data_IF_974968453533
#
_entry.id   IF_974968453533
#
_cell.length_a   1.000
_cell.length_b   1.000
_cell.length_c   1.000
_cell.angle_alpha   90.00
_cell.angle_beta   90.00
_cell.angle_gamma   90.00
#
_symmetry.space_group_name_H-M   'P 1'
#
loop_
_entity.id
_entity.type
_entity.pdbx_description
1 polymer ?
#
# COMPACT_ATOMS: atom_id res chain seq x y z
N UNK A 1 -7.20 11.01 -9.57
CA UNK A 1 -6.79 11.15 -7.86
C UNK A 1 -6.64 12.38 -7.71
N UNK A 2 -7.30 12.79 -6.57
CA UNK A 2 -6.71 14.29 -6.01
C UNK A 2 -5.83 15.06 -5.58
N UNK A 3 -5.51 16.28 -5.85
CA UNK A 3 -3.94 16.09 -5.84
C UNK A 3 -3.69 16.15 -4.04
N UNK A 4 -4.06 16.18 -3.30
CA UNK A 4 -3.53 15.63 -2.00
C UNK A 4 -2.65 14.66 -2.05
N UNK A 5 -3.92 13.22 -2.30
CA UNK A 5 -3.30 11.86 -2.09
C UNK A 5 -2.15 11.84 -3.47
N UNK A 6 -2.57 12.21 -4.51
CA UNK A 6 -1.11 12.54 -5.65
C UNK A 6 0.13 13.21 -4.91
N UNK A 7 0.26 13.97 -4.11
CA UNK A 7 1.15 14.68 -4.04
C UNK A 7 1.82 13.29 -2.29
N UNK A 8 1.10 13.11 -1.66
CA UNK A 8 1.26 12.32 -0.81
C UNK A 8 2.24 10.87 -1.63
N UNK A 9 1.72 10.48 -2.45
CA UNK A 9 2.07 9.08 -3.21
C UNK A 9 3.42 9.68 -3.79
N UNK A 10 3.73 10.51 -4.69
CA UNK A 10 5.01 11.26 -4.93
C UNK A 10 6.19 11.54 -3.62
N UNK A 11 5.48 12.04 -2.23
CA UNK A 11 6.36 11.99 -1.22
C UNK A 11 6.45 10.62 -0.79
N UNK A 12 5.63 9.98 -0.83
CA UNK A 12 6.10 8.54 -0.46
C UNK A 12 6.84 7.46 -1.03
N UNK A 13 6.57 7.79 -2.51
CA UNK A 13 7.54 7.12 -3.61
C UNK A 13 8.77 7.84 -3.53
N UNK A 14 9.03 8.99 -3.21
CA UNK A 14 10.78 9.27 -2.82
C UNK A 14 11.07 9.47 -1.76
N UNK A 15 10.43 9.14 -0.62
CA UNK A 15 11.14 8.79 1.04
C UNK A 15 11.51 7.03 0.74
N UNK A 16 10.55 6.19 -0.02
CA UNK A 16 10.99 5.09 -0.05
C UNK A 16 12.41 4.86 -0.74
N UNK A 17 12.22 4.97 -2.00
CA UNK A 17 13.66 5.19 -2.56
C UNK A 17 14.98 6.49 -1.71
N UNK A 18 15.16 6.77 -1.04
CA UNK A 18 15.57 7.96 -0.55
C UNK A 18 15.70 6.38 0.94
N UNK A 19 15.80 5.61 1.26
CA UNK A 19 15.75 4.42 1.81
C UNK A 19 16.23 3.30 1.37
N UNK A 20 16.44 3.20 0.27
CA UNK A 20 16.61 1.72 -0.64
C UNK A 20 17.88 1.61 -1.18
N UNK A 21 19.13 0.69 -1.17
CA UNK A 21 19.85 0.40 -2.57
C UNK A 21 19.30 0.46 -3.78
N UNK A 22 19.80 1.17 -4.20
CA UNK A 22 18.97 1.64 -5.90
C UNK A 22 20.32 0.63 -6.64
N UNK A 23 21.53 0.57 -5.78
CA UNK A 23 22.81 0.48 -7.07
C UNK A 23 22.81 -1.05 -8.31
N UNK A 24 22.09 -1.83 -7.93
CA UNK A 24 21.62 -2.94 -8.91
C UNK A 24 20.05 -3.30 -8.68
N UNK A 25 19.85 -2.35 -9.15
CA UNK A 25 18.15 -2.40 -9.47
C UNK A 25 17.46 -2.22 -11.03
N UNK A 26 16.80 -2.77 -11.15
CA UNK A 26 16.61 -3.55 -12.50
C UNK A 26 15.25 -4.56 -12.67
N UNK A 27 14.25 -5.04 -11.67
CA UNK A 27 13.44 -5.72 -11.43
C UNK A 27 13.03 -4.97 -10.40
N UNK A 28 11.93 -4.48 -10.34
CA UNK A 28 10.15 -3.98 -9.49
C UNK A 28 9.64 -4.97 -8.69
N UNK A 29 9.12 -5.60 -8.06
CA UNK A 29 7.83 -5.97 -8.32
C UNK A 29 7.26 -4.67 -6.91
N UNK A 30 5.92 -4.59 -7.49
CA UNK A 30 4.35 -3.55 -6.57
C UNK A 30 3.96 -4.31 -6.45
N UNK A 31 3.88 -4.95 -4.67
CA UNK A 31 2.56 -6.01 -4.66
C UNK A 31 1.29 -4.98 -4.34
N UNK A 32 -0.04 -5.36 -4.37
CA UNK A 32 -0.96 -4.75 -4.09
C UNK A 32 -0.99 -3.50 -4.98
N UNK A 33 -0.58 -3.08 -6.28
CA UNK A 33 -0.04 -1.94 -7.29
C UNK A 33 -1.72 -1.06 -7.47
N UNK A 34 -2.92 -1.61 -7.10
CA UNK A 34 -4.12 -0.63 -7.14
C UNK A 34 -4.27 -0.24 -8.85
N UNK A 35 -4.80 0.67 -8.51
CA UNK A 35 -4.81 1.62 -9.83
C UNK A 35 -3.61 2.06 -10.13
N UNK A 36 -2.48 2.24 -9.55
CA UNK A 36 -1.21 2.30 -9.81
C UNK A 36 -1.10 3.91 -8.98
N UNK A 37 -1.49 4.01 -7.83
CA UNK A 37 -1.04 5.42 -6.70
C UNK A 37 0.43 5.55 -6.89
N UNK A 38 1.24 4.52 -6.07
CA UNK A 38 2.03 4.68 -6.34
C UNK A 38 3.11 3.73 -7.20
N UNK A 39 2.77 2.80 -8.08
CA UNK A 39 4.01 2.49 -9.15
C UNK A 39 4.00 3.27 -10.19
N UNK A 40 3.10 4.18 -10.28
CA UNK A 40 3.38 5.78 -11.38
C UNK A 40 4.47 6.78 -10.99
N UNK A 41 4.34 7.42 -9.68
CA UNK A 41 5.38 7.89 -9.28
C UNK A 41 6.59 7.02 -9.07
N UNK A 42 6.50 5.93 -8.27
CA UNK A 42 7.97 5.34 -8.30
C UNK A 42 8.53 5.37 -9.26
N UNK A 43 7.63 4.42 -10.39
CA UNK A 43 8.62 4.47 -12.04
C UNK A 43 8.84 5.20 -12.41
N UNK A 44 8.19 6.79 -12.28
CA UNK A 44 9.31 8.22 -13.09
C UNK A 44 10.33 8.67 -12.07
N UNK A 45 10.18 8.18 -10.60
CA UNK A 45 11.67 8.87 -9.81
C UNK A 45 12.63 7.41 -10.08
N UNK A 46 12.03 6.60 -10.37
CA UNK A 46 13.25 5.47 -10.62
C UNK A 46 13.89 5.39 -11.87
N UNK A 47 12.81 6.32 -12.90
CA UNK A 47 13.52 6.77 -14.29
C UNK A 47 14.09 8.25 -14.26
N UNK A 48 14.15 8.89 -13.30
CA UNK A 48 15.47 9.71 -13.36
C UNK A 48 16.52 9.62 -13.06
N UNK A 49 17.07 8.18 -12.48
CA UNK A 49 17.89 7.82 -11.70
C UNK A 49 18.60 6.46 -12.51
N UNK A 50 18.09 5.95 -13.32
CA UNK A 50 18.10 4.54 -14.06
C UNK A 50 17.15 4.56 -15.54
N UNK A 51 18.17 4.43 -16.28
CA UNK A 51 17.81 4.28 -17.55
C UNK A 51 17.18 2.95 -18.04
N UNK A 52 17.60 1.79 -17.11
CA UNK A 52 16.62 0.21 -17.64
C UNK A 52 16.29 -0.29 -16.21
N UNK A 53 15.51 -0.43 -16.24
CA UNK A 53 14.42 -1.27 -15.72
C UNK A 53 12.87 -1.91 -15.65
N UNK A 54 12.22 -2.48 -15.01
CA UNK A 54 11.03 -2.61 -15.03
C UNK A 54 10.40 -2.61 -13.41
N UNK A 55 9.31 -2.36 -13.97
CA UNK A 55 8.14 -2.44 -12.92
C UNK A 55 6.93 -3.31 -13.15
N UNK A 56 6.77 -4.55 -12.31
CA UNK A 56 5.57 -5.54 -12.66
C UNK A 56 4.81 -4.98 -11.01
N UNK A 57 3.88 -4.54 -11.95
CA UNK A 57 2.68 -3.91 -10.69
C UNK A 57 1.57 -4.99 -10.73
N UNK A 58 1.21 -5.77 -9.59
CA UNK A 58 0.61 -7.23 -9.27
C UNK A 58 -0.67 -6.41 -8.55
N UNK A 59 -1.66 -7.08 -8.37
CA UNK A 59 -2.80 -6.84 -7.91
C UNK A 59 -3.69 -8.15 -8.60
N UNK A 60 -4.70 -8.23 -7.24
CA UNK A 60 -5.94 -9.41 -7.31
C UNK A 60 -6.85 -8.80 -8.60
N UNK A 61 -7.26 -8.15 -8.37
CA UNK A 61 -8.33 -7.00 -9.67
C UNK A 61 -9.67 -7.82 -9.36
N UNK A 62 -9.96 -8.41 -7.68
CA UNK A 62 -11.10 -9.11 -7.63
C UNK A 62 -11.89 -8.64 -6.40
N UNK A 63 -13.16 -8.86 -6.45
CA UNK A 63 -13.87 -8.28 -4.96
C UNK A 63 -14.01 -6.63 -5.07
N UNK A 64 -13.61 -6.30 -4.44
CA UNK A 64 -13.46 -4.56 -3.81
C UNK A 64 -12.63 -3.83 -4.99
N UNK A 65 -11.62 -4.55 -5.26
CA UNK A 65 -10.77 -4.31 -6.34
C UNK A 65 -11.27 -4.16 -7.80
N UNK A 66 -12.08 -4.96 -8.42
CA UNK A 66 -12.65 -5.49 -9.72
C UNK A 66 -12.00 -4.63 -10.36
N UNK A 67 -11.33 -4.35 -11.41
CA UNK A 67 -11.27 -3.65 -12.32
C UNK A 67 -10.02 -2.45 -12.37
N UNK A 68 -9.40 -2.65 -10.98
CA UNK A 68 -8.43 -1.57 -10.89
C UNK A 68 -7.04 -1.63 -11.49
N UNK A 69 -6.58 -3.19 -12.30
CA UNK A 69 -5.77 -3.30 -13.49
C UNK A 69 -5.98 -2.54 -14.50
N UNK A 70 -7.63 -2.57 -14.97
CA UNK A 70 -7.67 -1.65 -16.10
C UNK A 70 -7.49 -0.30 -16.38
N UNK A 71 -7.80 0.10 -15.06
CA UNK A 71 -7.45 1.60 -14.78
C UNK A 71 -6.08 1.91 -14.78
N UNK A 72 -5.40 1.04 -13.76
CA UNK A 72 -3.92 1.21 -14.01
C UNK A 72 -3.37 1.02 -15.17
N UNK A 73 -3.74 0.26 -16.27
CA UNK A 73 -3.42 0.22 -17.67
C UNK A 73 -3.47 1.76 -18.43
N UNK A 74 -4.55 1.98 -18.31
CA UNK A 74 -5.17 3.29 -18.38
C UNK A 74 -3.95 4.44 -18.13
N UNK A 75 -3.95 4.38 -17.14
CA UNK A 75 -2.60 5.47 -16.28
C UNK A 75 -1.43 5.54 -16.60
N UNK A 76 -1.16 4.61 -16.90
CA UNK A 76 -0.01 4.03 -16.98
C UNK A 76 0.18 4.58 -18.83
N UNK A 77 -0.50 3.87 -19.95
CA UNK A 77 -0.59 4.95 -21.25
C UNK A 77 -0.65 6.50 -21.16
N UNK A 78 -1.39 6.73 -19.99
CA UNK A 78 -1.43 8.23 -20.40
C UNK A 78 -0.34 8.78 -19.35
N UNK A 79 0.40 8.39 -19.00
CA UNK A 79 1.94 8.72 -18.84
C UNK A 79 2.98 8.34 -19.33
N UNK A 80 2.45 7.39 -19.99
CA UNK A 80 3.53 6.72 -21.19
C UNK A 80 4.45 5.74 -20.50
N UNK A 81 3.77 4.91 -20.18
CA UNK A 81 5.29 4.09 -19.11
C UNK A 81 5.23 2.69 -19.70
N UNK A 82 4.17 2.68 -20.62
CA UNK A 82 4.03 1.03 -20.81
C UNK A 82 5.68 0.46 -21.29
N UNK A 83 6.53 0.94 -21.37
CA UNK A 83 7.39 -0.07 -21.74
C UNK A 83 8.54 -0.23 -20.30
N UNK A 84 8.35 0.49 -19.46
CA UNK A 84 8.64 0.22 -17.57
C UNK A 84 7.70 -0.87 -16.67
N UNK A 85 6.41 -0.11 -17.18
CA UNK A 85 5.53 -0.74 -15.91
C UNK A 85 4.82 -2.10 -16.58
N UNK A 86 4.81 -2.94 -16.04
CA UNK A 86 3.88 -4.47 -16.64
C UNK A 86 3.15 -5.18 -15.43
N UNK A 87 1.30 -4.18 -15.98
CA UNK A 87 0.53 -4.77 -15.06
C UNK A 87 0.24 -6.58 -14.76
N UNK A 88 0.10 -7.25 -13.93
CA UNK A 88 0.15 -8.64 -13.80
C UNK A 88 -0.44 -8.65 -12.54
N UNK A 89 -1.58 -10.10 -13.36
CA UNK A 89 -2.82 -9.89 -12.18
C UNK A 89 -2.71 -11.32 -11.77
N UNK A 90 -2.89 -11.52 -10.07
CA UNK A 90 -2.27 -12.54 -9.38
C UNK A 90 -2.19 -12.66 -7.94
N UNK A 91 -2.67 -13.29 -7.35
CA UNK A 91 -2.25 -13.27 -5.50
C UNK A 91 -1.30 -12.95 -5.14
N UNK A 92 -1.28 -12.58 -4.40
CA UNK A 92 0.26 -12.44 -3.40
C UNK A 92 0.59 -13.33 -2.66
N UNK A 93 -0.46 -14.32 -1.98
CA UNK A 93 -0.44 -15.31 -1.63
C UNK A 93 0.30 -17.16 -2.26
N UNK A 94 0.00 -16.58 -3.64
CA UNK A 94 0.98 -17.69 -4.40
C UNK A 94 0.97 -17.15 -5.70
N UNK A 95 2.42 -16.52 -5.73
CA UNK A 95 2.94 -15.45 -7.01
C UNK A 95 3.37 -16.40 -8.40
N UNK A 96 1.95 -17.13 -8.87
CA UNK A 96 3.03 -18.24 -9.91
C UNK A 96 3.67 -17.50 -11.08
N UNK A 97 3.57 -16.44 -11.49
CA UNK A 97 4.23 -15.44 -12.68
C UNK A 97 5.41 -15.30 -12.32
N UNK A 98 5.43 -15.11 -11.16
CA UNK A 98 7.33 -15.02 -10.84
C UNK A 98 7.98 -15.98 -10.38
N UNK A 99 9.23 -16.08 -11.01
CA UNK A 99 10.04 -16.99 -10.64
C UNK A 99 10.76 -16.75 -9.62
N UNK A 100 11.58 -17.20 -8.58
CA UNK A 100 12.19 -17.93 -7.36
C UNK A 100 13.67 -16.92 -7.96
N UNK A 101 13.91 -16.28 -6.71
CA UNK A 101 14.76 -14.87 -6.87
C UNK A 101 15.33 -14.44 -8.25
N UNK A 102 14.33 -13.54 -8.94
CA UNK A 102 14.38 -13.03 -9.89
C UNK A 102 13.89 -11.23 -9.67
N UNK A 103 13.37 -11.18 -8.28
CA UNK A 103 13.36 -9.98 -8.23
C UNK A 103 14.40 -8.81 -7.35
N UNK A 104 14.72 -7.72 -7.82
CA UNK A 104 15.60 -6.94 -7.25
C UNK A 104 15.15 -6.02 -5.70
N UNK A 105 13.88 -5.88 -6.01
CA UNK A 105 13.12 -4.95 -5.42
C UNK A 105 11.27 -5.08 -5.00
N UNK A 106 11.35 -5.31 -3.41
CA UNK A 106 9.60 -5.54 -3.73
C UNK A 106 9.27 -4.38 -2.57
N UNK A 107 8.29 -3.80 -3.42
CA UNK A 107 7.38 -2.56 -2.47
C UNK A 107 5.99 -2.90 -2.34
N UNK A 108 5.13 -2.50 -0.92
CA UNK A 108 4.14 -2.57 -0.98
C UNK A 108 3.32 -1.67 0.25
N UNK A 109 2.33 -0.74 -0.23
CA UNK A 109 1.41 -0.29 0.30
C UNK A 109 -0.11 -0.38 0.71
N UNK A 110 -0.35 -0.10 1.97
CA UNK A 110 -1.59 -0.69 2.38
C UNK A 110 -2.13 -1.77 1.45
N UNK A 111 -1.45 -2.98 1.63
CA UNK A 111 -1.62 -4.41 1.12
C UNK A 111 -1.69 -5.12 2.43
N UNK A 112 -1.11 -5.16 3.85
CA UNK A 112 -1.52 -6.01 4.53
C UNK A 112 -2.51 -5.74 5.37
N UNK A 113 -3.19 -5.10 5.25
CA UNK A 113 -4.51 -4.57 6.14
C UNK A 113 -5.76 -5.17 5.45
N UNK A 114 -5.26 -5.83 4.18
CA UNK A 114 -6.26 -6.33 3.36
C UNK A 114 -6.20 -8.30 3.51
N UNK A 115 -5.45 -8.79 4.00
CA UNK A 115 -4.66 -9.65 4.55
C UNK A 115 -5.28 -10.74 5.44
N UNK A 116 -5.93 -11.16 5.61
CA UNK A 116 -5.65 -12.16 7.37
C UNK A 116 -4.50 -12.78 7.82
N UNK A 117 -4.57 -13.16 9.11
CA UNK A 117 -3.03 -13.47 9.44
C UNK A 117 -2.66 -15.00 8.82
N UNK A 118 -2.81 -15.57 8.16
CA UNK A 118 -2.71 -16.76 7.00
C UNK A 118 -1.96 -16.25 5.73
N UNK A 119 -3.01 -15.12 5.33
CA UNK A 119 -3.14 -14.81 4.37
C UNK A 119 -1.65 -13.61 4.07
N UNK A 120 -1.33 -12.99 5.07
CA UNK A 120 0.00 -12.54 5.22
C UNK A 120 0.96 -12.98 5.70
N UNK A 121 0.98 -14.02 6.09
CA UNK A 121 2.10 -15.51 6.51
C UNK A 121 2.32 -15.69 5.12
N UNK A 122 1.98 -16.24 4.48
CA UNK A 122 1.70 -17.06 2.74
C UNK A 122 2.14 -15.46 1.84
N UNK A 123 1.97 -14.60 1.98
CA UNK A 123 2.34 -13.21 1.02
C UNK A 123 3.82 -13.03 1.55
N UNK A 124 3.92 -12.99 2.13
CA UNK A 124 5.33 -12.91 3.02
C UNK A 124 6.71 -14.20 2.59
N UNK A 125 5.82 -15.10 3.16
CA UNK A 125 6.99 -16.44 2.36
C UNK A 125 6.59 -16.47 0.50
N UNK A 126 6.24 -15.64 -0.24
CA UNK A 126 5.74 -15.43 -1.67
C UNK A 126 7.41 -14.73 -1.57
N UNK A 127 7.47 -13.25 -1.02
CA UNK A 127 8.17 -12.30 -1.41
C UNK A 127 9.53 -12.75 -0.88
N UNK A 128 9.18 -13.41 0.04
CA UNK A 128 10.72 -13.79 0.30
C UNK A 128 11.50 -14.72 -0.49
N UNK A 129 10.28 -15.77 -1.76
CA UNK A 129 11.07 -16.68 -2.26
C UNK A 129 11.49 -15.84 -3.30
N UNK A 130 10.52 -14.57 -4.28
CA UNK A 130 11.06 -14.09 -5.49
C UNK A 130 11.88 -13.15 -4.91
N UNK A 131 12.24 -12.61 -3.95
CA UNK A 131 13.11 -11.68 -4.13
C UNK A 131 14.56 -12.75 -4.33
N UNK A 132 15.22 -11.53 -4.50
CA UNK A 132 16.91 -12.46 -4.40
C UNK A 132 17.74 -12.50 -3.28
N UNK A 133 18.81 -13.27 -3.22
CA UNK A 133 19.25 -12.86 -2.15
C UNK A 133 20.16 -11.43 -1.82
N UNK A 134 20.24 -10.80 -0.64
CA UNK A 134 20.93 -9.86 -0.66
C UNK A 134 20.00 -8.91 -1.39
N UNK A 135 18.57 -8.39 -1.06
CA UNK A 135 17.83 -7.45 -2.26
C UNK A 135 16.33 -7.45 -1.03
N UNK A 136 16.37 -6.08 -0.78
CA UNK A 136 15.69 -5.25 -0.09
C UNK A 136 13.80 -5.01 -0.58
N UNK A 137 13.22 -5.57 0.73
CA UNK A 137 11.92 -5.41 0.04
C UNK A 137 11.31 -3.81 1.42
N UNK A 138 10.46 -3.01 0.96
CA UNK A 138 10.13 -1.70 1.79
C UNK A 138 8.32 -2.38 1.65
N UNK A 139 7.76 -1.98 2.88
CA UNK A 139 5.70 -1.95 2.65
C UNK A 139 5.78 -1.06 3.62
N UNK A 140 4.88 -0.20 3.26
CA UNK A 140 4.40 1.30 3.96
C UNK A 140 2.76 0.33 4.38
N UNK A 141 2.06 0.63 5.91
CA UNK A 141 0.31 0.30 6.63
C UNK A 141 0.22 2.03 7.11
N UNK A 142 -0.49 2.15 7.20
CA UNK A 142 -1.15 3.58 8.54
C UNK A 142 -1.09 3.03 9.23
N UNK A 143 -0.53 3.99 10.62
CA UNK A 143 -0.23 3.24 12.03
C UNK A 143 -1.79 3.17 12.80
N UNK A 144 -2.03 1.97 13.11
CA UNK A 144 -3.44 1.49 13.42
C UNK A 144 -3.64 2.78 14.65
N UNK A 145 -2.87 3.72 15.31
CA UNK A 145 -3.06 3.91 16.28
C UNK A 145 -3.18 5.36 16.14
N UNK A 146 -4.33 5.97 16.74
CA UNK A 146 -5.14 7.63 16.63
C UNK A 146 -3.88 8.06 17.46
N UNK A 147 -3.44 9.54 16.70
CA UNK A 147 -2.89 10.61 17.56
C UNK A 147 -3.95 11.63 17.99
N UNK A 148 -4.47 12.00 17.69
CA UNK A 148 -5.70 12.67 17.70
C UNK A 148 -7.04 12.36 17.09
N UNK A 149 -8.01 13.60 17.36
CA UNK A 149 -9.43 13.00 17.16
C UNK A 149 -9.71 12.92 15.57
N UNK A 150 -9.32 13.57 14.58
CA UNK A 150 -9.47 13.41 12.99
C UNK A 150 -8.54 12.08 12.34
N UNK A 151 -7.74 11.42 12.80
CA UNK A 151 -7.10 10.29 12.88
C UNK A 151 -8.08 9.46 13.27
N UNK A 152 -8.64 9.58 14.80
CA UNK A 152 -9.64 8.13 15.27
C UNK A 152 -11.06 7.94 14.46
N UNK A 153 -11.43 9.37 14.40
CA UNK A 153 -12.98 9.47 13.32
C UNK A 153 -12.55 8.50 11.73
N UNK A 154 -11.20 9.01 11.82
CA UNK A 154 -10.74 7.90 10.16
C UNK A 154 -10.81 6.42 10.26
N UNK A 155 -9.87 6.05 11.23
CA UNK A 155 -9.82 4.43 11.82
C UNK A 155 -10.86 4.35 11.92
N UNK A 156 -12.15 4.69 13.20
CA UNK A 156 -13.42 4.25 13.03
C UNK A 156 -14.10 3.90 11.98
N UNK A 157 -14.17 5.24 11.56
CA UNK A 157 -14.66 4.89 9.84
C UNK A 157 -14.34 3.74 8.75
N UNK A 158 -13.26 3.53 8.45
CA UNK A 158 -12.54 2.12 8.24
C UNK A 158 -12.99 1.00 8.74
N UNK A 159 -12.88 0.38 10.21
CA UNK A 159 -13.43 0.13 10.67
C UNK A 159 -14.78 -0.96 10.58
N UNK A 160 -15.64 0.68 10.40
CA UNK A 160 -17.14 0.10 10.80
C UNK A 160 -17.83 -0.27 8.96
N UNK A 161 -16.88 0.54 8.17
CA UNK A 161 -16.74 -0.63 6.89
C UNK A 161 -16.71 -1.89 6.68
N UNK A 162 -15.54 -2.06 7.47
CA UNK A 162 -15.50 -3.43 7.32
C UNK A 162 -16.43 -3.94 8.17
N UNK A 163 -16.86 -4.04 9.35
CA UNK A 163 -17.65 -4.45 9.96
C UNK A 163 -19.10 -4.76 9.17
N UNK A 164 -19.72 -3.90 8.77
CA UNK A 164 -20.89 -4.05 7.82
C UNK A 164 -20.58 -4.78 6.48
N UNK A 165 -19.75 -4.95 5.99
CA UNK A 165 -19.84 -5.97 4.66
C UNK A 165 -19.74 -7.32 5.01
N UNK A 166 -20.14 -7.88 4.25
CA UNK A 166 -21.10 -9.12 4.06
C UNK A 166 -19.93 -9.98 3.04
N UNK A 167 -19.25 -11.05 3.12
CA UNK A 167 -19.28 -11.52 4.10
C UNK A 167 -17.95 -10.92 5.02
N UNK A 168 -18.19 -10.96 6.58
CA UNK A 168 -16.76 -10.23 7.18
C UNK A 168 -15.70 -10.66 6.51
N UNK A 169 -14.28 -9.65 6.43
CA UNK A 169 -13.73 -10.27 5.62
C UNK A 169 -12.94 -10.65 7.22
N UNK A 170 -11.77 -12.01 7.57
CA UNK A 170 -11.11 -11.48 8.84
C UNK A 170 -9.94 -10.51 8.57
N UNK A 171 -10.00 -9.57 9.02
CA UNK A 171 -9.00 -8.46 8.65
C UNK A 171 -8.46 -8.15 9.79
N UNK A 172 -7.26 -8.11 9.87
CA UNK A 172 -6.71 -7.05 10.96
C UNK A 172 -5.73 -6.50 10.32
N UNK A 173 -5.54 -5.18 11.04
CA UNK A 173 -4.42 -4.24 11.27
C UNK A 173 -2.98 -4.68 12.04
N UNK A 174 -2.12 -5.23 10.83
CA UNK A 174 -1.64 -5.47 11.99
C UNK A 174 -0.31 -4.29 12.38
N UNK A 175 -0.02 -4.26 13.56
CA UNK A 175 0.59 -3.34 13.75
C UNK A 175 2.78 -4.08 13.51
N UNK A 176 3.25 -2.43 13.06
CA UNK A 176 4.74 -2.92 12.18
C UNK A 176 5.59 -4.03 13.23
N UNK A 177 5.72 -3.79 14.40
CA UNK A 177 6.23 -5.27 15.70
C UNK A 177 6.04 -6.25 14.67
N UNK A 178 4.20 -6.84 14.88
CA UNK A 178 3.99 -7.84 14.84
C UNK A 178 4.21 -8.42 13.31
N UNK A 179 3.93 -7.43 12.23
CA UNK A 179 5.03 -7.73 10.69
C UNK A 179 6.47 -8.08 10.87
N UNK A 180 7.19 -7.08 11.68
CA UNK A 180 8.75 -7.08 11.78
C UNK A 180 8.84 -8.64 11.88
N UNK A 181 8.13 -8.63 13.56
CA UNK A 181 8.65 -10.31 13.86
C UNK A 181 8.18 -11.72 13.30
N UNK A 182 7.07 -11.64 12.47
CA UNK A 182 6.86 -12.50 11.56
C UNK A 182 8.08 -12.31 10.13
N UNK A 183 8.07 -11.34 9.49
CA UNK A 183 9.07 -11.38 8.86
C UNK A 183 11.01 -11.74 9.22
N UNK A 184 10.96 -11.86 10.42
CA UNK A 184 12.09 -12.26 11.26
C UNK A 184 12.19 -14.03 11.30
N UNK A 185 10.83 -13.96 11.49
CA UNK A 185 10.63 -15.91 11.15
C UNK A 185 10.60 -16.48 9.96
N UNK A 186 10.50 -15.69 9.09
CA UNK A 186 10.59 -15.92 7.67
C UNK A 186 11.28 -16.04 7.49
N UNK A 187 12.71 -15.48 7.75
CA UNK A 187 14.26 -15.31 7.31
C UNK A 187 14.68 -14.02 7.02
N UNK A 188 13.95 -12.66 6.78
CA UNK A 188 14.02 -11.16 6.52
C UNK A 188 15.21 -11.18 7.71
N UNK A 189 16.19 -10.36 7.37
CA UNK A 189 17.10 -9.45 7.50
C UNK A 189 16.97 -8.11 7.85
N UNK A 190 18.05 -7.55 8.41
CA UNK A 190 18.15 -5.87 8.68
C UNK A 190 16.73 -5.08 8.64
N UNK A 191 15.70 -5.71 9.81
CA UNK A 191 14.32 -5.21 9.58
C UNK A 191 14.49 -3.37 10.35
N UNK A 192 14.06 -2.75 9.85
CA UNK A 192 13.95 -1.28 10.56
C UNK A 192 12.57 -0.62 9.87
N UNK A 193 12.44 0.10 11.15
CA UNK A 193 10.75 0.64 10.95
C UNK A 193 10.56 2.02 10.97
N UNK A 194 10.19 2.71 10.15
CA UNK A 194 10.77 4.28 9.98
C UNK A 194 9.22 5.12 9.87
N UNK A 195 8.98 6.39 10.28
CA UNK A 195 7.44 7.22 9.56
C UNK A 195 7.69 8.00 8.82
N UNK A 196 6.62 7.73 8.11
CA UNK A 196 6.21 8.35 6.79
C UNK A 196 4.96 9.62 7.37
N UNK A 197 5.47 10.69 7.13
CA UNK A 197 4.06 11.96 7.17
C UNK A 197 3.03 11.74 6.28
N UNK A 198 1.57 11.36 5.89
CA UNK A 198 0.84 11.35 4.93
C UNK A 198 0.60 12.83 4.94
N UNK A 199 0.30 13.78 6.01
CA UNK A 199 0.08 14.83 5.78
C UNK A 199 -1.07 15.12 5.15
N UNK A 200 -2.07 14.09 5.11
CA UNK A 200 -3.32 14.15 4.39
C UNK A 200 -4.33 14.62 5.35
N UNK A 201 -5.17 15.96 5.31
CA UNK A 201 -5.78 16.21 6.11
C UNK A 201 -7.60 16.61 5.47
N UNK A 202 -8.59 16.16 5.63
CA UNK A 202 -9.78 16.76 5.19
C UNK A 202 -10.55 17.48 6.17
N UNK A 203 -11.16 18.19 5.24
CA UNK A 203 -12.27 18.93 6.26
C UNK A 203 -13.45 18.46 5.99
N UNK A 204 -14.63 19.09 6.97
CA UNK A 204 -15.85 18.23 6.90
C UNK A 204 -16.04 17.65 5.40
N UNK A 205 -16.22 18.44 4.49
CA UNK A 205 -17.20 18.43 2.98
C UNK A 205 -16.06 16.88 2.37
N UNK A 206 -14.36 17.17 2.33
CA UNK A 206 -14.03 16.30 1.74
C UNK A 206 -14.07 14.81 2.94
N UNK A 207 -14.42 15.01 4.10
CA UNK A 207 -14.53 13.76 4.77
C UNK A 207 -15.86 13.10 4.28
N UNK A 208 -16.87 13.80 4.59
CA UNK A 208 -18.16 13.23 3.56
C UNK A 208 -17.70 12.67 2.32
N UNK A 209 -17.39 13.36 1.30
CA UNK A 209 -17.10 12.88 0.24
C UNK A 209 -16.11 11.34 0.05
N UNK A 210 -14.93 11.30 1.18
CA UNK A 210 -14.44 10.09 1.27
C UNK A 210 -15.23 8.93 2.04
N UNK A 211 -15.87 9.38 2.99
CA UNK A 211 -17.10 8.25 3.41
C UNK A 211 -18.25 7.52 2.08
N UNK A 212 -18.67 8.54 1.53
CA UNK A 212 -19.31 7.99 0.70
C UNK A 212 -18.51 7.06 -0.89
N UNK A 213 -17.36 7.36 -1.16
CA UNK A 213 -16.35 6.78 -2.03
C UNK A 213 -16.39 4.92 -0.99
N UNK A 214 -16.06 5.00 0.15
CA UNK A 214 -15.95 3.93 0.98
C UNK A 214 -16.89 3.51 1.22
N UNK A 215 -18.49 3.84 0.88
CA UNK A 215 -19.27 2.85 0.84
C UNK A 215 -19.88 2.56 2.13
N UNK A 216 -18.97 4.10 3.21
CA UNK A 216 -19.73 3.83 4.94
C UNK A 216 -21.20 4.10 5.17
N UNK A 217 -21.42 3.46 6.05
CA UNK A 217 -23.31 3.19 6.37
C UNK A 217 -23.17 5.31 6.98
N UNK A 218 -24.36 5.32 6.61
CA UNK A 218 -24.86 6.29 6.96
C UNK A 218 -25.33 6.62 8.35
N UNK A 219 -25.75 5.71 9.35
CA UNK A 219 -25.51 5.62 10.58
C UNK A 219 -24.18 5.79 11.16
N UNK A 220 -23.10 5.84 10.50
CA UNK A 220 -22.03 6.27 11.38
C UNK A 220 -21.87 7.76 11.27
N UNK A 221 -21.88 8.17 10.01
CA UNK A 221 -22.31 9.23 9.55
C UNK A 221 -22.98 10.65 9.89
N UNK A 222 -24.03 9.97 10.50
CA UNK A 222 -25.13 10.45 11.52
C UNK A 222 -24.46 10.45 12.47
N UNK A 223 -23.68 9.39 13.34
CA UNK A 223 -23.53 9.66 14.79
C UNK A 223 -22.33 10.50 15.29
N UNK A 224 -21.11 10.66 14.20
CA UNK A 224 -20.31 11.13 14.30
C UNK A 224 -20.35 12.35 13.41
N UNK A 225 -21.55 12.86 13.20
CA UNK A 225 -21.52 14.31 12.26
C UNK A 225 -21.30 15.90 13.24
N UNK A 226 -21.17 15.72 14.31
CA UNK A 226 -20.26 16.59 14.87
C UNK A 226 -19.37 16.88 15.25
N UNK A 227 -18.49 15.52 15.22
CA UNK A 227 -16.94 15.50 15.31
C UNK A 227 -16.72 15.75 14.05
N UNK A 228 -17.29 15.03 12.28
CA UNK A 228 -16.66 14.90 11.54
C UNK A 228 -16.83 16.74 11.57
N UNK A 229 -17.60 17.19 11.59
CA UNK A 229 -17.89 18.86 11.74
C UNK A 229 -16.94 19.74 12.28
N UNK A 230 -16.27 19.09 13.33
CA UNK A 230 -15.33 19.96 14.59
C UNK A 230 -13.94 19.60 13.96
N UNK A 231 -13.71 18.26 13.81
CA UNK A 231 -12.21 17.75 13.45
C UNK A 231 -12.00 17.37 11.59
N UNK A 232 -13.15 16.95 10.97
CA UNK A 232 -12.96 16.43 10.02
C UNK A 232 -12.19 15.20 9.98
N UNK A 233 -11.57 14.41 9.26
CA UNK A 233 -10.76 13.05 9.08
C UNK A 233 -9.02 13.76 8.77
N UNK A 234 -7.90 12.79 9.03
CA UNK A 234 -6.65 12.70 8.74
C UNK A 234 -6.13 11.55 8.91
N UNK A 235 -5.46 11.33 7.93
CA UNK A 235 -5.05 9.77 7.47
C UNK A 235 -3.30 9.65 8.54
N UNK A 236 -3.71 8.56 9.37
CA UNK A 236 -2.37 9.07 10.30
C UNK A 236 -0.97 8.83 9.64
N UNK A 237 -0.12 9.13 10.47
CA UNK A 237 1.57 8.21 9.35
C UNK A 237 1.40 6.99 9.03
N UNK A 238 2.64 7.08 8.28
CA UNK A 238 2.35 5.38 7.89
C UNK A 238 4.01 4.90 8.65
N UNK A 239 3.63 3.67 9.24
CA UNK A 239 4.94 2.66 9.62
C UNK A 239 5.08 2.01 8.36
N UNK A 240 6.70 2.36 7.64
CA UNK A 240 6.95 1.70 6.86
C UNK A 240 8.29 0.58 7.01
N UNK A 241 8.01 -0.42 6.80
CA UNK A 241 9.17 -1.67 7.07
C UNK A 241 9.61 -1.44 6.47
N UNK A 242 11.50 -1.58 6.54
CA UNK A 242 12.66 -2.16 5.50
C UNK A 242 13.16 -3.45 5.82
N UNK A 243 13.64 -4.07 4.88
CA UNK A 243 14.38 -5.47 5.08
C UNK A 243 15.19 -5.61 4.03
N UNK A 244 15.83 -7.25 4.21
CA UNK A 244 16.80 -7.40 3.10
C UNK A 244 16.57 -9.39 3.28
N UNK A 245 16.38 -10.17 2.28
CA UNK A 245 16.55 -11.60 2.15
C UNK A 245 17.65 -12.22 2.85
#
# INVERSE_FOLDING_TARGET
MEPTFRLMYERLAKFLLDNLDLGKLSVILEAGCGRGQLTIPLAKKVNEIKEKFKVFALDISAGPYKGDLEILKKNVQKEKLEKVIMPIKGDVRDIKAIEDESIDLIISNELFCDLDRKGLESALMEFYRILKPNRQMAHGELNPAAENEAQKLLIEANAYSLETTQPKPEWFSPFSDEVAALMHKIGFKNITVKHFETNVKMNFNKSIEKLKEWKTDLAFIERRLNDLKRYGMEFPMEHVIFCEK
#
